data_IF_312010745520
#
_entry.id   IF_312010745520
#
_cell.length_a   1.000
_cell.length_b   1.000
_cell.length_c   1.000
_cell.angle_alpha   90.00
_cell.angle_beta   90.00
_cell.angle_gamma   90.00
#
_symmetry.space_group_name_H-M   'P 1'
#
loop_
_entity.id
_entity.type
_entity.pdbx_description
1 polymer ?
#
# COMPACT_ATOMS: atom_id res chain seq x y z
N UNK A 1 31.65 33.52 24.81
CA UNK A 1 32.06 33.72 23.69
C UNK A 1 32.45 32.08 22.64
N UNK A 2 30.82 31.83 21.93
CA UNK A 2 30.95 32.18 20.94
C UNK A 2 31.56 31.15 19.61
N UNK A 3 31.13 30.37 18.67
CA UNK A 3 31.06 29.59 17.38
C UNK A 3 29.96 28.78 17.50
N UNK A 4 28.80 29.04 16.88
CA UNK A 4 27.81 28.57 16.43
C UNK A 4 27.93 27.22 15.86
N UNK A 5 26.75 26.53 16.22
CA UNK A 5 26.01 25.33 14.86
C UNK A 5 25.59 26.22 14.01
N UNK A 6 25.77 25.57 12.85
CA UNK A 6 25.22 25.97 11.77
C UNK A 6 24.52 24.17 11.16
N UNK A 7 23.42 24.01 10.97
CA UNK A 7 22.70 22.98 9.95
C UNK A 7 21.55 22.49 10.87
N UNK A 8 20.48 23.23 11.12
CA UNK A 8 19.15 22.94 11.33
C UNK A 8 18.01 23.89 11.07
N UNK A 9 18.05 24.38 10.31
CA UNK A 9 17.02 25.42 9.78
C UNK A 9 16.64 25.56 8.28
N UNK A 10 16.04 24.48 8.07
CA UNK A 10 15.52 24.74 6.21
C UNK A 10 13.83 23.69 6.53
N UNK A 11 13.18 24.01 7.58
CA UNK A 11 11.46 23.53 7.14
C UNK A 11 10.81 24.06 8.28
N UNK A 12 10.69 25.11 7.54
CA UNK A 12 9.58 26.06 7.98
C UNK A 12 9.25 27.18 7.05
N UNK A 13 8.33 27.23 7.03
CA UNK A 13 7.22 28.21 6.14
C UNK A 13 7.59 28.02 4.50
N UNK A 14 6.55 26.71 4.01
CA UNK A 14 5.92 27.23 3.13
C UNK A 14 4.55 26.73 3.28
N UNK A 15 3.82 26.93 4.23
CA UNK A 15 2.31 27.00 3.80
C UNK A 15 2.23 28.37 3.82
N UNK A 16 1.20 28.02 1.91
CA UNK A 16 0.77 29.19 1.50
C UNK A 16 1.05 29.23 0.08
N UNK A 17 1.24 28.52 -1.15
CA UNK A 17 0.89 27.90 -2.33
C UNK A 17 -0.45 27.32 -2.19
N UNK A 18 -1.22 28.23 -2.42
CA UNK A 18 -2.72 27.62 -2.50
C UNK A 18 -2.78 27.10 -4.15
N UNK A 19 -2.49 26.28 -4.92
CA UNK A 19 -2.92 25.15 -5.55
C UNK A 19 -4.83 24.97 -4.89
N UNK A 20 -5.39 25.77 -5.73
CA UNK A 20 -6.70 25.64 -5.38
C UNK A 20 -6.88 24.48 -5.92
N UNK A 21 -7.81 23.18 -5.51
CA UNK A 21 -8.64 22.10 -6.31
C UNK A 21 -9.32 23.04 -7.31
N UNK A 22 -8.96 23.34 -7.89
CA UNK A 22 -9.97 23.35 -9.30
C UNK A 22 -10.98 22.42 -9.28
N UNK A 23 -12.35 23.00 -8.51
CA UNK A 23 -13.38 22.05 -8.99
C UNK A 23 -13.81 21.66 -10.42
N UNK A 24 -12.91 20.14 -10.84
CA UNK A 24 -13.01 19.71 -11.86
C UNK A 24 -14.29 19.46 -12.86
N UNK A 25 -15.10 20.29 -13.32
CA UNK A 25 -15.88 20.35 -14.17
C UNK A 25 -16.29 19.20 -14.62
N UNK A 26 -17.30 18.35 -14.00
CA UNK A 26 -17.15 17.33 -15.13
C UNK A 26 -18.71 17.67 -16.26
N UNK A 27 -17.33 17.88 -17.07
CA UNK A 27 -17.55 17.68 -18.46
C UNK A 27 -15.89 17.94 -19.72
N UNK A 28 -15.57 16.80 -19.45
CA UNK A 28 -14.62 16.48 -20.62
C UNK A 28 -14.71 15.04 -21.05
N UNK A 29 -15.36 14.98 -22.23
CA UNK A 29 -16.12 13.89 -23.21
C UNK A 29 -14.45 12.98 -23.44
N UNK A 30 -13.59 12.21 -22.09
CA UNK A 30 -13.29 10.90 -22.57
C UNK A 30 -11.77 10.71 -22.31
N UNK A 31 -11.07 11.87 -21.97
CA UNK A 31 -9.60 12.24 -21.72
C UNK A 31 -8.98 11.80 -20.36
N UNK A 32 -9.99 11.50 -19.37
CA UNK A 32 -9.68 11.33 -17.46
C UNK A 32 -10.81 10.52 -17.34
N UNK A 33 -10.57 9.20 -16.69
CA UNK A 33 -11.24 8.60 -15.81
C UNK A 33 -12.31 9.35 -14.97
N UNK A 34 -13.57 9.20 -15.02
CA UNK A 34 -14.56 9.61 -13.64
C UNK A 34 -14.18 9.22 -12.54
N UNK A 35 -14.69 10.17 -11.36
CA UNK A 35 -14.35 9.64 -10.17
C UNK A 35 -15.35 8.10 -10.08
N UNK A 36 -14.10 7.23 -9.04
CA UNK A 36 -14.74 5.94 -8.85
C UNK A 36 -16.03 5.51 -8.17
N UNK A 37 -16.74 6.56 -7.09
CA UNK A 37 -18.26 6.79 -6.75
C UNK A 37 -18.92 7.05 -7.70
N UNK A 38 -18.91 7.69 -9.00
CA UNK A 38 -19.14 8.41 -10.30
C UNK A 38 -19.40 7.10 -11.54
N UNK A 39 -18.20 6.67 -11.61
CA UNK A 39 -17.87 5.43 -12.70
C UNK A 39 -18.46 4.29 -12.87
N UNK A 40 -19.66 4.32 -13.32
CA UNK A 40 -20.35 2.49 -13.92
C UNK A 40 -19.47 1.88 -13.37
N UNK A 41 -18.11 1.57 -14.90
CA UNK A 41 -17.55 0.83 -14.68
C UNK A 41 -16.32 0.21 -13.43
N UNK A 42 -16.55 0.86 -12.38
CA UNK A 42 -16.42 0.52 -11.34
C UNK A 42 -16.83 0.25 -10.06
N UNK A 43 -18.36 -0.35 -10.58
CA UNK A 43 -19.37 -0.92 -9.79
C UNK A 43 -19.31 -2.97 -10.45
N UNK A 44 -19.29 -3.81 -9.51
CA UNK A 44 -18.85 -4.96 -9.88
C UNK A 44 -20.44 -5.14 -10.55
N UNK A 45 -20.24 -6.14 -11.55
CA UNK A 45 -21.83 -6.92 -12.44
C UNK A 45 -22.33 -7.97 -11.64
N UNK A 46 -23.72 -7.66 -11.90
CA UNK A 46 -24.72 -8.82 -11.14
C UNK A 46 -24.06 -9.94 -11.26
N UNK A 47 -24.11 -10.95 -10.31
CA UNK A 47 -23.92 -12.72 -9.89
C UNK A 47 -22.14 -12.46 -9.54
N UNK A 48 -21.29 -11.27 -9.51
CA UNK A 48 -20.00 -11.63 -9.41
C UNK A 48 -19.52 -12.23 -8.16
N UNK A 49 -20.45 -12.42 -7.19
CA UNK A 49 -20.34 -12.39 -5.57
C UNK A 49 -20.15 -14.47 -5.99
N UNK A 50 -20.91 -15.00 -7.06
CA UNK A 50 -20.24 -16.39 -7.11
C UNK A 50 -19.82 -16.37 -7.39
N UNK A 51 -18.61 -15.93 -7.94
CA UNK A 51 -17.08 -16.10 -8.22
C UNK A 51 -16.08 -16.62 -7.84
N UNK A 52 -15.13 -17.20 -8.12
CA UNK A 52 -13.71 -17.44 -7.14
C UNK A 52 -12.77 -16.15 -6.89
N UNK A 53 -12.41 -16.42 -5.86
CA UNK A 53 -11.23 -14.96 -5.79
C UNK A 53 -10.22 -14.87 -7.17
N UNK A 54 -9.65 -14.05 -7.03
CA UNK A 54 -9.03 -13.23 -8.40
C UNK A 54 -9.71 -13.76 -9.76
N UNK A 55 -11.00 -13.78 -9.84
CA UNK A 55 -11.59 -13.94 -10.98
C UNK A 55 -11.88 -12.43 -11.50
N UNK A 56 -11.41 -12.19 -12.52
CA UNK A 56 -11.66 -11.36 -13.93
C UNK A 56 -13.12 -10.96 -14.10
N UNK A 57 -13.27 -10.00 -13.43
CA UNK A 57 -15.03 -9.83 -14.01
C UNK A 57 -15.09 -8.37 -15.16
N UNK A 58 -14.10 -7.50 -15.05
CA UNK A 58 -14.09 -6.56 -16.27
C UNK A 58 -13.00 -6.32 -16.32
N UNK A 59 -12.49 -5.74 -17.75
CA UNK A 59 -11.08 -5.02 -17.88
C UNK A 59 -11.73 -3.63 -18.90
N UNK A 60 -10.58 -2.56 -18.47
CA UNK A 60 -10.61 -1.74 -19.28
C UNK A 60 -9.31 -1.24 -19.61
N UNK A 61 -9.02 -1.85 -20.95
CA UNK A 61 -7.63 -1.52 -21.71
C UNK A 61 -7.52 0.03 -22.28
N UNK A 62 -6.57 0.80 -22.34
CA UNK A 62 -6.26 2.19 -22.39
C UNK A 62 -6.66 2.82 -21.20
N UNK A 63 -6.75 2.57 -19.79
CA UNK A 63 -7.36 2.67 -19.20
C UNK A 63 -6.78 4.63 -19.13
N UNK A 64 -5.35 4.94 -18.63
CA UNK A 64 -5.03 6.17 -19.21
C UNK A 64 -5.18 6.47 -20.72
N UNK A 65 -5.67 6.90 -21.41
CA UNK A 65 -5.36 7.27 -22.81
C UNK A 65 -5.42 8.67 -23.44
N UNK A 66 -4.44 9.38 -22.23
CA UNK A 66 -3.93 10.80 -22.62
C UNK A 66 -2.98 10.39 -22.66
N UNK A 67 -1.79 11.08 -24.07
CA UNK A 67 -0.62 10.85 -24.56
C UNK A 67 0.11 12.65 -24.08
N UNK A 68 1.53 12.76 -23.59
CA UNK A 68 1.93 10.91 -22.94
C UNK A 68 0.76 10.74 -21.55
N UNK A 69 0.67 9.75 -21.44
CA UNK A 69 0.72 9.60 -19.92
C UNK A 69 1.81 9.66 -18.71
N UNK A 70 1.52 10.57 -17.99
CA UNK A 70 2.37 11.35 -16.93
C UNK A 70 2.84 10.38 -16.17
N UNK A 71 3.27 9.24 -16.34
CA UNK A 71 4.39 8.32 -15.82
C UNK A 71 5.53 8.21 -16.68
N UNK A 72 6.72 8.23 -16.04
CA UNK A 72 7.91 8.05 -17.24
C UNK A 72 7.76 6.70 -17.00
N UNK A 73 8.80 6.21 -18.34
CA UNK A 73 8.37 4.27 -19.59
C UNK A 73 7.33 4.33 -19.27
N UNK A 74 6.17 4.07 -19.00
CA UNK A 74 5.12 3.92 -19.89
C UNK A 74 4.60 4.19 -21.14
N UNK A 75 4.16 2.39 -21.90
CA UNK A 75 3.73 2.46 -22.72
C UNK A 75 2.25 2.27 -22.88
N UNK A 76 1.83 1.70 -22.08
CA UNK A 76 0.36 1.63 -22.33
C UNK A 76 -0.43 1.34 -20.76
N UNK A 77 -1.52 1.28 -20.57
CA UNK A 77 -2.49 0.95 -19.52
C UNK A 77 -3.43 -0.02 -19.46
N UNK A 78 -3.73 -0.74 -18.32
CA UNK A 78 -5.15 -0.83 -18.06
C UNK A 78 -5.68 -1.30 -16.66
N UNK A 79 -6.82 -1.65 -16.27
CA UNK A 79 -7.38 -1.63 -15.48
C UNK A 79 -8.25 -3.18 -15.50
N UNK A 80 -8.27 -3.91 -14.43
CA UNK A 80 -8.97 -4.86 -13.66
C UNK A 80 -9.97 -4.87 -12.52
N UNK A 81 -11.11 -5.06 -12.65
CA UNK A 81 -12.03 -5.00 -11.72
C UNK A 81 -12.22 -6.71 -11.09
N UNK A 82 -12.00 -6.97 -10.62
CA UNK A 82 -11.28 -8.50 -10.30
C UNK A 82 -12.46 -8.95 -8.83
N UNK A 83 -13.41 -10.31 -8.57
CA UNK A 83 -13.74 -10.71 -7.38
C UNK A 83 -12.69 -10.96 -6.39
N UNK A 84 -12.56 -10.36 -5.25
CA UNK A 84 -11.77 -11.12 -3.57
C UNK A 84 -12.46 -11.04 -2.49
N UNK A 85 -12.36 -11.11 -1.33
CA UNK A 85 -12.30 -11.31 0.00
C UNK A 85 -12.06 -10.36 0.93
N UNK A 86 -14.03 -9.98 1.98
CA UNK A 86 -13.03 -8.91 2.79
C UNK A 86 -12.74 -9.44 3.87
N UNK A 87 -12.71 -8.22 5.23
CA UNK A 87 -11.86 -9.25 6.41
C UNK A 87 -12.71 -10.13 7.32
N UNK A 88 -13.74 -10.14 7.08
CA UNK A 88 -14.76 -11.09 7.57
C UNK A 88 -15.15 -12.10 6.43
N UNK A 89 -14.52 -12.55 5.45
CA UNK A 89 -14.16 -13.42 4.95
C UNK A 89 -15.51 -13.68 3.72
N UNK A 90 -16.22 -12.55 3.44
CA UNK A 90 -17.43 -12.22 2.62
C UNK A 90 -17.16 -11.99 1.25
N UNK A 91 -17.73 -12.11 0.26
CA UNK A 91 -16.96 -11.56 -1.36
C UNK A 91 -16.77 -10.04 -1.14
N UNK A 92 -15.94 -9.54 -1.66
CA UNK A 92 -15.94 -8.15 -2.11
C UNK A 92 -15.56 -8.30 -3.76
N UNK A 93 -15.23 -7.03 -4.17
CA UNK A 93 -14.32 -6.51 -5.19
C UNK A 93 -13.48 -5.96 -5.08
N UNK A 94 -12.53 -5.38 -6.34
CA UNK A 94 -11.35 -4.69 -5.99
C UNK A 94 -10.99 -3.94 -7.54
N UNK A 95 -10.15 -3.66 -7.45
CA UNK A 95 -9.35 -2.97 -9.05
C UNK A 95 -8.26 -2.88 -8.76
N UNK A 96 -7.63 -3.02 -9.72
CA UNK A 96 -5.77 -2.61 -10.07
C UNK A 96 -5.68 -1.90 -11.27
N UNK A 97 -4.88 -1.37 -11.46
CA UNK A 97 -4.16 -0.05 -12.79
C UNK A 97 -2.93 -0.96 -12.69
N UNK A 98 -2.88 -1.91 -14.20
CA UNK A 98 -1.67 -1.89 -14.57
C UNK A 98 -0.92 -1.22 -15.60
N UNK A 99 0.69 -0.61 -14.76
CA UNK A 99 1.10 0.02 -16.06
C UNK A 99 2.47 -0.77 -16.92
N UNK A 100 1.98 -0.76 -18.31
CA UNK A 100 3.00 -1.54 -19.34
C UNK A 100 3.96 -0.70 -19.53
N UNK A 101 5.36 -1.23 -19.29
CA UNK A 101 6.39 -0.61 -20.00
C UNK A 101 6.72 -0.34 -21.34
N UNK A 102 7.40 0.88 -22.29
CA UNK A 102 7.16 1.15 -23.43
C UNK A 102 8.44 -0.25 -23.98
N UNK A 103 9.40 -0.74 -23.36
CA UNK A 103 10.66 -0.88 -23.71
C UNK A 103 10.41 -2.56 -22.75
N UNK A 104 8.98 -3.08 -22.70
CA UNK A 104 9.45 -5.02 -22.13
C UNK A 104 10.60 -5.57 -22.15
N UNK A 105 10.88 -6.21 -21.17
CA UNK A 105 11.85 -7.06 -21.27
C UNK A 105 11.78 -8.02 -22.02
N UNK A 106 10.43 -8.92 -21.81
CA UNK A 106 10.26 -10.25 -22.81
C UNK A 106 9.01 -9.96 -24.10
N UNK A 107 10.04 -9.41 -25.17
CA UNK A 107 8.68 -9.41 -26.35
C UNK A 107 7.17 -10.88 -25.86
N UNK A 108 6.18 -10.26 -26.26
CA UNK A 108 5.37 -11.46 -26.17
C UNK A 108 4.90 -12.52 -27.56
N UNK A 109 6.39 -11.94 -28.70
CA UNK A 109 6.70 -13.05 -29.51
C UNK A 109 7.87 -14.14 -29.77
N UNK A 110 8.44 -13.80 -28.36
CA UNK A 110 9.82 -14.54 -27.63
C UNK A 110 9.55 -15.93 -27.16
N UNK A 111 9.96 -17.13 -28.28
CA UNK A 111 9.64 -18.13 -27.93
C UNK A 111 11.01 -18.47 -26.99
N UNK A 112 11.85 -17.90 -26.58
CA UNK A 112 13.00 -18.28 -25.47
C UNK A 112 12.34 -18.70 -24.50
N UNK A 113 12.34 -19.83 -23.91
CA UNK A 113 12.38 -20.43 -22.37
C UNK A 113 12.98 -19.64 -21.88
N UNK A 114 14.02 -18.56 -21.46
CA UNK A 114 14.93 -17.29 -20.41
C UNK A 114 14.41 -16.37 -20.59
N UNK A 115 13.28 -16.15 -21.37
CA UNK A 115 12.88 -14.58 -20.89
C UNK A 115 10.96 -14.68 -19.86
N UNK A 116 11.75 -14.55 -18.84
CA UNK A 116 9.93 -14.72 -18.43
C UNK A 116 9.44 -13.17 -17.91
N UNK A 117 8.27 -12.51 -18.61
CA UNK A 117 7.95 -11.38 -17.99
C UNK A 117 7.79 -11.29 -16.51
N UNK A 118 8.54 -9.88 -16.13
CA UNK A 118 8.50 -9.40 -14.42
C UNK A 118 7.11 -8.64 -14.43
N UNK A 119 6.56 -9.07 -13.28
CA UNK A 119 5.10 -8.34 -12.97
C UNK A 119 5.36 -8.33 -11.28
N UNK A 120 5.15 -6.95 -11.20
CA UNK A 120 5.46 -5.98 -9.72
C UNK A 120 4.11 -5.69 -9.14
N UNK A 121 3.51 -6.25 -8.59
CA UNK A 121 2.25 -5.51 -7.54
C UNK A 121 2.60 -4.87 -6.33
N UNK A 122 2.77 -3.42 -6.82
CA UNK A 122 3.12 -2.53 -6.11
C UNK A 122 1.71 -1.69 -4.98
N UNK A 123 2.21 -2.36 -3.85
CA UNK A 123 0.54 -1.72 -2.63
C UNK A 123 1.27 -0.23 -2.59
N UNK A 124 0.81 0.73 -3.45
CA UNK A 124 1.01 2.45 -2.52
C UNK A 124 0.65 3.05 -1.27
N UNK A 125 1.38 3.49 -0.78
CA UNK A 125 0.85 3.84 0.72
C UNK A 125 -0.46 4.75 0.46
N UNK A 126 -1.72 4.85 0.07
CA UNK A 126 -2.32 6.07 -0.25
C UNK A 126 -3.11 6.27 0.75
N UNK A 127 -3.33 5.77 2.05
CA UNK A 127 -3.73 6.79 3.27
C UNK A 127 -5.34 7.14 3.72
N UNK A 128 -6.17 6.55 3.05
CA UNK A 128 -7.25 7.30 3.13
C UNK A 128 -8.70 6.01 3.07
N UNK A 129 -9.24 6.38 3.68
CA UNK A 129 -11.00 6.61 4.01
C UNK A 129 -11.86 6.82 2.66
N UNK A 130 -11.32 7.14 1.79
CA UNK A 130 -12.43 7.90 0.53
C UNK A 130 -11.61 7.33 -0.68
N UNK A 131 -13.52 7.00 -1.03
CA UNK A 131 -12.65 6.10 -2.40
C UNK A 131 -12.61 6.62 -3.10
N UNK A 132 -12.61 7.68 -3.65
CA UNK A 132 -12.42 8.32 -5.16
C UNK A 132 -11.11 9.22 -5.04
N UNK A 133 -10.21 9.01 -3.93
CA UNK A 133 -8.83 9.22 -3.41
C UNK A 133 -8.05 7.56 -4.17
N UNK A 134 -8.38 6.58 -4.25
CA UNK A 134 -7.56 5.42 -4.75
C UNK A 134 -7.37 5.69 -6.33
N UNK A 135 -5.68 4.85 -5.95
CA UNK A 135 -5.02 4.43 -6.82
C UNK A 135 -5.18 4.95 -8.26
N UNK A 136 -6.37 3.66 -8.25
CA UNK A 136 -6.77 3.93 -9.77
C UNK A 136 -7.13 4.37 -10.50
N UNK A 137 -7.85 5.95 -9.81
CA UNK A 137 -7.81 6.94 -9.99
C UNK A 137 -6.73 8.42 -9.92
N UNK A 138 -6.32 8.18 -8.94
CA UNK A 138 -5.36 9.39 -8.83
C UNK A 138 -4.03 9.47 -9.41
N UNK A 139 -3.65 7.80 -9.97
CA UNK A 139 -2.56 7.74 -10.70
C UNK A 139 -2.85 8.07 -12.63
N UNK A 140 -3.81 8.49 -12.80
CA UNK A 140 -3.90 9.62 -14.07
C UNK A 140 -3.18 10.18 -14.08
N UNK A 141 -3.06 11.58 -13.10
CA UNK A 141 -2.47 12.56 -12.73
C UNK A 141 -0.65 12.68 -12.71
N UNK A 142 -0.21 11.40 -12.61
CA UNK A 142 1.30 10.68 -12.05
C UNK A 142 1.29 9.79 -11.20
N UNK A 143 2.26 9.62 -10.74
CA UNK A 143 2.60 8.89 -9.96
C UNK A 143 3.68 9.66 -8.14
N UNK A 144 3.00 9.79 -7.52
CA UNK A 144 4.01 10.73 -6.47
C UNK A 144 5.53 10.28 -5.50
N UNK A 145 6.00 9.45 -5.89
CA UNK A 145 7.05 8.53 -5.80
C UNK A 145 8.27 7.97 -6.22
N UNK A 146 7.84 7.89 -7.92
CA UNK A 146 9.01 7.91 -9.04
C UNK A 146 9.04 5.87 -9.13
N UNK A 147 8.89 5.13 -8.58
CA UNK A 147 9.05 3.99 -8.04
C UNK A 147 8.09 3.24 -9.41
N UNK A 148 7.17 3.65 -9.30
CA UNK A 148 6.28 3.21 -10.91
C UNK A 148 7.33 3.15 -12.14
N UNK A 149 7.80 4.34 -12.55
CA UNK A 149 8.86 4.34 -13.41
C UNK A 149 10.12 3.79 -13.07
N UNK A 150 10.69 3.93 -12.00
CA UNK A 150 11.56 2.97 -12.10
C UNK A 150 11.49 1.14 -12.16
N UNK A 151 10.13 0.76 -11.68
CA UNK A 151 9.89 -0.48 -12.06
C UNK A 151 9.97 -0.59 -13.86
N UNK A 152 9.13 0.06 -14.07
CA UNK A 152 9.02 0.66 -16.09
C UNK A 152 10.47 0.35 -16.80
N UNK A 153 11.24 0.51 -16.17
CA UNK A 153 12.45 1.33 -16.92
C UNK A 153 13.49 -0.35 -16.66
N UNK A 154 12.93 -0.80 -15.67
CA UNK A 154 13.41 -2.37 -15.78
C UNK A 154 13.06 -3.28 -16.77
N UNK A 155 11.36 -3.05 -17.14
CA UNK A 155 10.85 -3.53 -18.08
C UNK A 155 9.89 -4.50 -17.49
N UNK A 156 9.40 -4.15 -16.29
CA UNK A 156 8.42 -4.71 -15.30
C UNK A 156 6.82 -4.36 -16.20
N UNK A 157 6.12 -5.06 -15.79
CA UNK A 157 4.72 -4.46 -15.57
C UNK A 157 4.45 -4.32 -14.11
N UNK A 158 4.18 -3.25 -13.66
CA UNK A 158 3.71 -2.65 -12.43
C UNK A 158 2.08 -2.72 -12.02
N UNK A 159 1.35 -3.66 -11.31
CA UNK A 159 -0.10 -3.61 -10.85
C UNK A 159 0.17 -3.24 -9.52
N UNK A 160 -0.55 -1.86 -9.55
CA UNK A 160 -0.84 -1.08 -8.53
C UNK A 160 -2.25 -1.52 -8.11
N UNK A 161 -2.57 -2.35 -7.12
CA UNK A 161 -4.30 -2.35 -6.70
C UNK A 161 -4.69 -1.32 -5.69
N UNK A 162 -6.28 -1.51 -5.33
CA UNK A 162 -6.67 -0.18 -4.86
C UNK A 162 -7.10 -1.32 -3.71
N UNK A 163 -5.84 -1.51 -3.12
CA UNK A 163 -6.37 -2.57 -2.04
C UNK A 163 -7.20 -2.76 -1.01
N UNK A 164 -7.25 -1.43 -0.40
CA UNK A 164 -8.53 -1.45 0.70
C UNK A 164 -9.58 -1.43 -0.01
N UNK A 165 -10.02 -1.84 -1.20
CA UNK A 165 -11.47 -2.10 -1.86
C UNK A 165 -12.49 -1.33 -1.77
N UNK A 166 -13.69 -1.43 -2.34
CA UNK A 166 -14.70 -0.58 -2.69
C UNK A 166 -15.14 0.73 -1.22
N UNK A 167 -14.64 0.11 -0.22
CA UNK A 167 -15.37 0.29 0.83
C UNK A 167 -14.19 1.34 1.68
N UNK A 168 -12.73 1.40 0.42
CA UNK A 168 -11.50 2.67 1.25
C UNK A 168 -11.57 2.32 2.80
N UNK A 169 -10.88 0.88 3.12
CA UNK A 169 -11.11 0.62 4.20
C UNK A 169 -9.21 0.62 5.13
N UNK A 170 -9.08 1.58 4.61
CA UNK A 170 -7.58 2.07 5.49
C UNK A 170 -7.92 1.49 6.88
N UNK A 171 -6.42 0.89 6.92
CA UNK A 171 -6.13 0.37 8.17
C UNK A 171 -6.55 -1.67 8.48
N UNK A 172 -7.28 -1.33 7.69
CA UNK A 172 -7.59 -3.09 7.37
C UNK A 172 -6.98 -4.11 6.98
N UNK A 173 -6.18 -4.93 7.35
CA UNK A 173 -4.96 -5.37 6.37
C UNK A 173 -5.58 -6.60 6.31
N UNK A 174 -6.75 -7.22 6.97
CA UNK A 174 -7.00 -8.74 6.10
C UNK A 174 -7.44 -8.38 4.62
N UNK A 175 -8.72 -7.18 4.96
CA UNK A 175 -9.01 -7.25 3.44
C UNK A 175 -7.90 -6.79 2.46
N UNK A 176 -7.14 -5.97 2.47
CA UNK A 176 -5.89 -5.33 2.24
C UNK A 176 -5.28 -7.14 1.79
N UNK A 177 -4.65 -7.50 2.58
CA UNK A 177 -3.62 -8.94 2.36
C UNK A 177 -4.79 -9.43 0.89
N UNK A 178 -6.05 -10.12 1.43
CA UNK A 178 -6.83 -10.69 0.27
C UNK A 178 -6.87 -10.16 -1.30
N UNK A 179 -7.26 -8.97 -1.41
CA UNK A 179 -7.10 -7.85 -2.55
C UNK A 179 -5.87 -7.97 -3.21
N UNK A 180 -4.63 -8.04 -2.07
CA UNK A 180 -3.48 -8.06 -2.67
C UNK A 180 -2.98 -9.36 -3.55
N UNK A 181 -3.43 -10.42 -2.89
CA UNK A 181 -3.02 -12.00 -3.37
C UNK A 181 -4.12 -11.80 -4.69
N UNK A 182 -5.28 -11.69 -4.53
CA UNK A 182 -6.14 -11.54 -6.10
C UNK A 182 -6.07 -10.99 -6.90
N UNK A 183 -5.31 -9.64 -6.67
CA UNK A 183 -5.13 -8.56 -7.58
C UNK A 183 -4.01 -9.15 -7.91
N UNK A 184 -3.10 -10.07 -7.60
CA UNK A 184 -1.95 -10.71 -8.44
C UNK A 184 -2.25 -12.05 -9.51
N UNK A 185 -3.40 -12.73 -8.80
CA UNK A 185 -3.92 -13.71 -9.73
C UNK A 185 -4.88 -12.92 -10.96
N UNK A 186 -5.33 -12.33 -10.63
CA UNK A 186 -6.57 -11.04 -11.69
C UNK A 186 -5.65 -10.75 -12.67
N UNK A 187 -4.48 -10.20 -12.85
CA UNK A 187 -3.16 -9.76 -13.36
C UNK A 187 -2.35 -10.71 -14.01
N UNK A 188 -1.96 -11.95 -13.58
CA UNK A 188 -1.52 -13.45 -14.23
C UNK A 188 -2.35 -13.56 -15.43
N UNK A 189 -3.81 -13.73 -14.59
CA UNK A 189 -4.81 -14.31 -16.14
C UNK A 189 -5.02 -12.96 -16.81
N UNK A 190 -5.20 -11.65 -17.07
CA UNK A 190 -5.01 -11.10 -18.31
C UNK A 190 -4.08 -10.85 -18.67
N UNK A 191 -2.72 -11.06 -18.23
CA UNK A 191 -1.26 -11.24 -18.59
C UNK A 191 -1.39 -12.48 -20.05
N UNK A 192 -1.73 -13.09 -19.41
CA UNK A 192 -1.93 -14.63 -20.36
C UNK A 192 -2.99 -14.47 -21.69
N UNK A 193 -3.99 -14.32 -21.00
CA UNK A 193 -5.63 -14.11 -21.61
C UNK A 193 -5.57 -13.23 -22.80
N UNK A 194 -5.23 -11.69 -22.33
CA UNK A 194 -5.05 -10.73 -23.18
C UNK A 194 -3.59 -10.31 -23.89
N UNK A 195 -2.57 -11.05 -23.22
CA UNK A 195 -1.39 -10.39 -23.71
C UNK A 195 -0.65 -11.53 -24.29
N UNK A 196 -1.22 -12.94 -24.01
CA UNK A 196 -0.28 -13.83 -24.57
C UNK A 196 1.24 -13.90 -23.35
N UNK A 197 0.96 -13.20 -22.20
CA UNK A 197 2.46 -13.50 -21.25
C UNK A 197 2.34 -14.87 -20.79
N UNK A 198 3.01 -16.14 -21.14
CA UNK A 198 3.00 -17.02 -20.18
C UNK A 198 4.19 -17.15 -19.24
N UNK A 199 3.53 -17.83 -18.09
CA UNK A 199 4.24 -18.03 -16.82
C UNK A 199 5.30 -17.08 -16.45
N UNK A 200 4.27 -15.79 -16.27
CA UNK A 200 5.36 -14.72 -15.77
C UNK A 200 5.39 -14.68 -14.05
N UNK A 201 6.53 -14.14 -13.87
CA UNK A 201 7.43 -14.01 -12.56
C UNK A 201 6.13 -12.84 -11.65
N UNK A 202 5.25 -13.12 -10.55
CA UNK A 202 5.00 -11.69 -9.99
C UNK A 202 6.06 -11.45 -8.82
N UNK A 203 6.44 -10.54 -8.39
CA UNK A 203 6.46 -10.32 -7.05
C UNK A 203 5.63 -8.95 -6.50
N UNK A 204 6.07 -8.81 -4.82
CA UNK A 204 5.14 -7.82 -4.01
C UNK A 204 6.41 -7.03 -3.69
N UNK A 205 5.78 -5.92 -3.44
CA UNK A 205 6.53 -4.65 -2.97
C UNK A 205 5.68 -3.46 -2.55
N UNK A 206 5.79 -2.73 -1.03
CA UNK A 206 5.16 -2.13 -0.06
C UNK A 206 5.81 -1.67 0.80
N UNK A 207 5.44 -0.15 0.77
CA UNK A 207 6.11 0.64 2.02
C UNK A 207 5.43 1.14 2.92
N UNK A 208 5.58 1.61 3.86
CA UNK A 208 4.58 2.25 5.12
C UNK A 208 2.82 1.58 5.25
N UNK A 209 2.22 1.91 5.07
CA UNK A 209 0.82 1.24 5.14
C UNK A 209 0.74 0.57 3.86
N UNK A 210 1.46 0.68 2.78
CA UNK A 210 1.46 -0.29 1.45
C UNK A 210 2.15 -1.70 2.00
N UNK A 211 3.41 -1.48 3.05
CA UNK A 211 3.79 -2.67 3.43
C UNK A 211 3.03 -3.77 4.36
N UNK A 212 2.18 -3.01 4.76
CA UNK A 212 1.37 -3.81 5.95
C UNK A 212 0.34 -4.47 5.01
N UNK A 213 -0.37 -4.15 3.99
CA UNK A 213 -0.73 -4.66 2.54
C UNK A 213 -0.28 -5.91 2.40
N UNK A 214 1.21 -5.44 1.98
CA UNK A 214 2.38 -6.83 1.53
C UNK A 214 2.42 -7.49 2.47
N UNK A 215 2.70 -7.32 3.58
CA UNK A 215 2.95 -8.24 5.05
C UNK A 215 1.98 -9.29 4.88
N UNK A 216 0.67 -8.49 5.27
CA UNK A 216 -0.69 -9.44 5.46
C UNK A 216 -1.07 -10.43 3.88
N UNK A 217 -0.40 -10.11 2.81
CA UNK A 217 -0.54 -10.77 1.74
C UNK A 217 0.41 -11.81 1.67
N UNK A 218 1.69 -11.77 2.18
CA UNK A 218 2.30 -12.90 2.30
C UNK A 218 2.06 -14.09 3.40
N UNK A 219 1.32 -13.40 4.57
CA UNK A 219 0.82 -14.21 5.60
C UNK A 219 -0.10 -14.84 5.27
N UNK A 220 -1.42 -14.57 4.63
CA UNK A 220 -2.73 -15.03 3.98
C UNK A 220 -1.92 -15.94 2.77
N UNK A 221 -1.47 -15.75 1.96
CA UNK A 221 -1.30 -16.77 0.96
C UNK A 221 -1.19 -17.81 0.48
N UNK A 222 -0.40 -18.70 1.50
CA UNK A 222 -0.09 -19.77 1.75
C UNK A 222 -1.28 -20.62 1.91
N UNK A 223 -2.25 -19.73 2.52
CA UNK A 223 -3.65 -20.63 3.08
C UNK A 223 -4.65 -20.31 2.05
N UNK A 224 -4.93 -19.24 1.42
CA UNK A 224 -5.86 -18.97 0.58
C UNK A 224 -5.39 -19.05 -0.71
N UNK A 225 -4.34 -18.96 -0.81
CA UNK A 225 -4.18 -18.84 -2.25
C UNK A 225 -2.73 -20.09 -2.87
N UNK A 226 -2.84 -21.23 -2.50
CA UNK A 226 -1.87 -22.40 -2.31
C UNK A 226 -1.07 -22.90 -3.39
N UNK A 227 -2.06 -22.03 -4.74
CA UNK A 227 -1.94 -22.20 -5.92
C UNK A 227 -1.00 -20.96 -6.54
N UNK A 228 -0.85 -19.83 -5.93
CA UNK A 228 -0.50 -18.80 -6.33
C UNK A 228 1.09 -19.24 -6.16
N UNK A 229 2.08 -18.82 -7.34
CA UNK A 229 3.56 -18.68 -7.18
C UNK A 229 4.01 -16.96 -7.27
N UNK A 230 4.44 -16.49 -6.01
CA UNK A 230 4.79 -15.10 -5.78
C UNK A 230 6.60 -15.76 -5.25
N UNK A 231 7.11 -14.74 -5.91
CA UNK A 231 8.34 -14.99 -6.23
C UNK A 231 9.49 -14.24 -5.36
N UNK A 232 8.26 -13.42 -4.66
CA UNK A 232 9.03 -13.08 -3.59
C UNK A 232 8.68 -11.26 -3.06
N UNK A 233 8.56 -10.81 -1.84
CA UNK A 233 8.10 -9.30 -1.40
C UNK A 233 9.37 -8.87 -0.62
N UNK A 234 9.08 -7.34 -1.46
CA UNK A 234 10.02 -6.09 -0.40
C UNK A 234 8.75 -5.96 0.37
N UNK A 235 9.03 -5.49 1.57
CA UNK A 235 8.51 -4.84 2.53
C UNK A 235 9.07 -3.75 3.27
N UNK A 236 9.12 -2.74 3.28
CA UNK A 236 9.68 -1.35 4.02
C UNK A 236 8.75 -0.51 5.20
N UNK A 237 9.49 0.22 6.20
CA UNK A 237 8.77 1.00 6.78
C UNK A 237 7.47 0.18 7.49
N UNK A 238 7.83 -0.81 7.64
CA UNK A 238 6.50 -1.79 8.29
C UNK A 238 5.85 -1.40 9.03
N UNK A 239 4.58 -1.18 9.38
CA UNK A 239 3.81 -0.69 10.89
C UNK A 239 3.62 -1.62 11.19
N UNK A 240 4.14 -3.13 12.12
CA UNK A 240 3.77 -4.53 12.43
C UNK A 240 2.50 -3.99 13.58
N UNK A 241 2.60 -3.24 14.35
CA UNK A 241 1.46 -2.74 15.43
C UNK A 241 0.82 -1.86 15.38
N UNK A 242 0.02 -1.69 14.22
CA UNK A 242 -0.92 -0.23 14.45
C UNK A 242 -2.47 -0.35 14.68
N UNK A 243 -2.24 -1.35 15.21
CA UNK A 243 -3.72 -1.58 16.27
C UNK A 243 -4.14 -0.87 17.72
N UNK A 244 -2.84 -0.34 18.21
CA UNK A 244 -2.38 0.28 19.40
C UNK A 244 -2.33 1.55 19.01
N UNK A 245 -1.89 1.81 17.84
CA UNK A 245 -1.04 3.39 17.22
C UNK A 245 -1.82 4.52 17.92
N UNK A 246 -3.01 4.54 17.92
CA UNK A 246 -3.72 5.92 18.08
C UNK A 246 -3.12 6.85 19.22
N UNK A 247 -3.10 6.47 20.40
CA UNK A 247 -1.62 7.40 21.22
C UNK A 247 -0.72 7.80 20.98
N UNK A 248 0.17 7.19 19.86
CA UNK A 248 1.32 7.62 19.25
C UNK A 248 0.72 8.70 18.13
N UNK A 249 -0.21 8.69 17.46
CA UNK A 249 -0.74 9.44 16.52
C UNK A 249 -1.26 10.90 17.09
N UNK A 250 -2.25 10.77 17.97
CA UNK A 250 -2.76 12.15 18.27
C UNK A 250 -2.15 13.13 18.70
N UNK A 251 -2.86 14.59 18.34
CA UNK A 251 -1.98 15.38 18.67
C UNK A 251 -1.12 15.69 18.07
N UNK A 252 0.32 15.03 17.10
CA UNK A 252 0.49 15.24 16.29
C UNK A 252 0.83 15.55 14.97
N UNK A 253 1.52 15.75 14.25
CA UNK A 253 1.72 16.18 12.35
C UNK A 253 0.82 15.05 12.16
N UNK A 254 0.73 13.98 12.09
CA UNK A 254 0.21 12.67 11.25
C UNK A 254 -1.15 12.17 11.91
N UNK A 255 -1.79 13.06 12.74
CA UNK A 255 -2.94 12.67 13.46
C UNK A 255 -4.62 12.15 12.54
N UNK A 256 -3.81 13.03 10.62
CA UNK A 256 -4.97 12.34 10.31
C UNK A 256 -5.70 11.39 10.17
N UNK A 257 -3.71 10.83 9.83
CA UNK A 257 -3.40 9.00 9.95
C UNK A 257 -4.54 8.29 11.12
N UNK A 258 -4.99 8.71 12.36
CA UNK A 258 -5.80 7.99 13.26
C UNK A 258 -7.24 7.85 12.56
N UNK A 259 -7.68 9.04 12.25
CA UNK A 259 -8.99 9.98 11.93
C UNK A 259 -9.32 8.78 10.38
N UNK A 260 -8.60 8.53 9.46
CA UNK A 260 -8.67 8.08 8.42
C UNK A 260 -8.94 6.28 8.95
N UNK A 261 -8.00 5.74 9.90
CA UNK A 261 -7.77 4.11 10.44
C UNK A 261 -8.86 4.05 11.40
N UNK A 262 -9.61 4.83 11.90
CA UNK A 262 -10.89 4.98 12.86
C UNK A 262 -12.06 4.82 11.21
N UNK A 263 -11.97 5.28 10.74
CA UNK A 263 -13.08 5.36 9.21
C UNK A 263 -13.19 4.18 8.53
N UNK A 264 -11.75 3.84 8.17
CA UNK A 264 -11.45 2.69 7.41
C UNK A 264 -11.51 1.41 7.66
N UNK A 265 -10.96 1.04 9.14
CA UNK A 265 -11.32 -0.31 9.73
C UNK A 265 -13.04 -0.46 10.22
N UNK A 266 -13.48 0.19 10.70
CA UNK A 266 -15.01 0.28 10.97
C UNK A 266 -15.57 0.26 9.53
N UNK A 267 -15.31 0.59 8.72
CA UNK A 267 -16.21 0.29 6.88
C UNK A 267 -16.24 -1.15 7.27
N UNK A 268 -15.31 -2.11 7.41
CA UNK A 268 -15.59 -3.72 7.62
C UNK A 268 -16.50 -4.05 8.65
N UNK A 269 -16.79 -3.17 9.56
CA UNK A 269 -17.47 -3.66 11.18
C UNK A 269 -18.40 -2.68 11.12
N UNK A 270 -20.12 -3.31 10.53
CA UNK A 270 -21.11 -2.31 10.77
C UNK A 270 -21.19 -1.91 11.99
N UNK A 271 -21.22 -2.84 13.62
CA UNK A 271 -21.54 -2.43 14.82
C UNK A 271 -20.93 -1.60 15.23
N UNK A 272 -19.35 -1.69 15.13
CA UNK A 272 -18.65 -1.05 15.61
C UNK A 272 -18.40 0.75 15.23
N UNK A 273 -18.82 1.01 13.83
CA UNK A 273 -19.11 1.96 12.91
C UNK A 273 -20.24 2.87 13.93
N UNK A 274 -21.25 2.14 14.01
CA UNK A 274 -22.40 2.59 14.82
C UNK A 274 -21.96 3.03 16.64
N UNK A 275 -21.38 2.21 16.91
CA UNK A 275 -20.69 2.83 18.00
C UNK A 275 -20.07 3.70 18.35
N UNK A 276 -18.81 3.69 17.07
CA UNK A 276 -18.22 5.05 16.95
C UNK A 276 -19.05 6.41 16.64
N UNK A 277 -19.99 6.16 15.88
CA UNK A 277 -20.87 7.22 15.46
C UNK A 277 -21.70 7.47 16.63
N UNK A 278 -22.73 6.86 17.32
CA UNK A 278 -22.84 7.20 18.69
C UNK A 278 -21.93 7.75 20.01
N UNK A 279 -20.57 7.64 19.51
CA UNK A 279 -20.22 8.34 21.04
C UNK A 279 -19.00 9.21 20.36
N UNK A 280 -19.22 10.16 18.69
CA UNK A 280 -18.88 11.45 18.42
C UNK A 280 -19.79 12.38 19.29
N UNK A 281 -19.25 13.60 19.43
CA UNK A 281 -19.56 14.75 19.91
C UNK A 281 -20.85 15.22 18.77
N UNK A 282 -21.83 15.96 19.44
CA UNK A 282 -23.17 15.95 18.25
C UNK A 282 -22.74 17.99 17.60
N UNK A 283 -22.10 18.09 18.30
CA UNK A 283 -21.91 19.69 18.36
C UNK A 283 -20.77 20.43 18.26
N UNK A 284 -20.28 21.59 18.25
CA UNK A 284 -18.96 22.07 18.64
C UNK A 284 -17.64 22.04 17.84
N UNK A 285 -16.68 22.39 17.70
CA UNK A 285 -15.53 22.57 16.54
C UNK A 285 -15.18 20.87 16.37
N UNK A 286 -15.26 20.12 17.40
CA UNK A 286 -14.45 18.14 17.21
C UNK A 286 -16.13 18.06 16.92
N UNK A 287 -16.49 17.93 15.85
CA UNK A 287 -18.34 16.70 16.16
C UNK A 287 -17.72 15.83 14.95
N UNK A 288 -19.38 14.83 15.31
CA UNK A 288 -18.81 13.71 14.20
C UNK A 288 -18.90 13.90 12.66
N UNK A 289 -19.37 15.51 12.12
CA UNK A 289 -19.71 15.76 10.52
C UNK A 289 -17.95 16.15 10.28
N UNK A 290 -17.23 17.03 10.86
CA UNK A 290 -16.15 17.38 11.00
C UNK A 290 -15.40 15.99 11.00
N UNK A 291 -15.30 15.62 12.31
CA UNK A 291 -14.40 13.76 11.99
C UNK A 291 -14.71 12.93 10.75
N UNK A 292 -16.41 12.88 10.00
CA UNK A 292 -16.89 11.85 9.53
C UNK A 292 -16.28 12.55 7.80
N UNK A 293 -16.00 14.53 7.40
CA UNK A 293 -15.19 14.81 6.55
C UNK A 293 -14.06 14.43 5.76
N UNK A 294 -13.18 13.64 6.58
CA UNK A 294 -11.89 12.61 6.15
C UNK A 294 -12.15 11.59 5.53
N UNK A 295 -13.65 11.55 4.97
CA UNK A 295 -14.22 10.19 4.54
C UNK A 295 -14.56 10.58 2.62
N UNK A 296 -13.80 11.71 2.35
CA UNK A 296 -14.19 12.80 1.09
C UNK A 296 -12.88 13.22 1.04
N UNK A 297 -11.32 13.42 1.70
CA UNK A 297 -10.64 13.54 1.89
C UNK A 297 -9.38 12.40 1.37
N UNK A 298 -8.40 12.60 -0.02
CA UNK A 298 -7.00 12.15 0.36
C UNK A 298 -6.49 12.12 1.31
N UNK A 299 -5.29 11.32 1.49
CA UNK A 299 -4.80 10.38 2.85
C UNK A 299 -3.43 12.30 2.85
N UNK A 300 -3.11 12.83 2.24
CA UNK A 300 -2.70 14.15 2.18
C UNK A 300 -3.47 15.17 2.83
N UNK A 301 -5.07 15.63 2.34
CA UNK A 301 -5.56 16.57 2.89
C UNK A 301 -6.12 16.17 4.33
N UNK A 302 -5.89 14.86 4.27
CA UNK A 302 -6.50 14.08 6.19
C UNK A 302 -5.28 14.65 6.87
N UNK A 303 -3.96 14.64 6.51
CA UNK A 303 -2.90 14.61 7.14
C UNK A 303 -3.02 16.33 7.56
N UNK A 304 -3.21 17.37 6.70
CA UNK A 304 -3.28 18.83 6.63
C UNK A 304 -4.42 19.30 7.53
N UNK A 305 -5.74 18.47 7.17
CA UNK A 305 -6.73 18.54 8.25
C UNK A 305 -6.89 18.75 9.82
N UNK A 306 -6.08 17.50 9.95
CA UNK A 306 -6.03 16.94 11.22
C UNK A 306 -4.86 17.28 11.84
N UNK A 307 -3.74 18.10 11.34
CA UNK A 307 -2.65 18.61 11.57
C UNK A 307 -2.64 19.02 13.59
N UNK A 308 -1.87 18.59 14.30
CA UNK A 308 -1.58 18.60 15.72
C UNK A 308 -3.46 18.62 16.19
N UNK A 309 -4.21 18.42 15.79
CA UNK A 309 -5.39 17.85 16.40
C UNK A 309 -5.57 16.80 17.26
N UNK A 310 -6.00 16.82 18.19
CA UNK A 310 -6.07 16.02 19.41
C UNK A 310 -7.58 15.35 18.81
N UNK A 311 -7.19 14.09 18.36
CA UNK A 311 -8.56 13.62 17.92
C UNK A 311 -9.48 12.99 18.77
N UNK A 312 -9.26 12.99 20.13
CA UNK A 312 -9.43 12.40 21.24
C UNK A 312 -11.15 13.65 21.92
N UNK A 313 -10.78 14.71 21.35
CA UNK A 313 -11.65 15.80 21.39
C UNK A 313 -12.98 15.64 20.68
N UNK A 314 -13.26 14.64 20.00
CA UNK A 314 -14.38 14.29 19.23
C UNK A 314 -14.78 13.64 19.51
N UNK A 315 -14.54 12.64 20.91
CA UNK A 315 -15.29 11.92 21.15
C UNK A 315 -16.06 12.52 23.13
N UNK A 316 -17.33 11.77 22.84
CA UNK A 316 -18.21 12.13 24.01
C UNK A 316 -17.03 12.22 25.15
N UNK A 317 -16.55 10.45 25.64
CA UNK A 317 -15.76 10.17 26.92
C UNK A 317 -14.45 9.64 26.30
N UNK A 318 -13.98 10.74 25.32
CA UNK A 318 -12.57 10.95 24.97
C UNK A 318 -11.76 9.63 24.68
N UNK A 319 -10.93 9.55 25.00
CA UNK A 319 -9.86 8.25 25.11
C UNK A 319 -10.46 6.78 25.12
N UNK A 320 -11.38 7.20 26.28
CA UNK A 320 -11.85 5.43 26.70
C UNK A 320 -13.06 5.18 25.94
N UNK A 321 -13.68 6.09 24.77
CA UNK A 321 -14.53 5.35 24.30
C UNK A 321 -14.15 4.36 22.84
N UNK A 322 -12.34 5.41 22.22
CA UNK A 322 -11.59 4.04 21.50
C UNK A 322 -11.07 2.96 22.29
N UNK A 323 -10.78 2.75 23.09
CA UNK A 323 -10.18 1.59 24.43
C UNK A 323 -11.66 0.78 24.58
N UNK A 324 -12.79 0.80 23.96
CA UNK A 324 -13.90 -0.12 24.24
C UNK A 324 -13.38 -1.62 23.65
N UNK A 325 -13.57 -2.65 24.94
CA UNK A 325 -12.93 -3.93 24.29
C UNK A 325 -13.24 -4.70 23.00
N UNK A 326 -14.32 -3.97 22.33
CA UNK A 326 -14.55 -4.63 20.99
C UNK A 326 -14.36 -3.75 19.97
N UNK A 327 -13.94 -2.30 20.01
CA UNK A 327 -12.95 -1.78 19.38
C UNK A 327 -11.74 -2.29 19.24
N UNK A 328 -11.13 -2.29 20.54
CA UNK A 328 -9.85 -2.37 20.76
C UNK A 328 -9.30 -3.94 20.09
N UNK A 329 -10.35 -5.14 20.38
CA UNK A 329 -10.10 -6.19 19.66
C UNK A 329 -10.25 -6.26 18.15
N UNK A 330 -10.94 -6.04 17.49
CA UNK A 330 -10.93 -5.41 16.15
C UNK A 330 -10.13 -4.33 15.50
N UNK A 331 -9.38 -3.50 16.10
CA UNK A 331 -7.99 -2.92 15.92
C UNK A 331 -6.98 -3.42 16.11
N UNK A 332 -7.15 -4.39 16.72
CA UNK A 332 -5.63 -5.81 16.77
C UNK A 332 -5.49 -6.71 15.92
N UNK A 333 -6.82 -7.39 15.63
CA UNK A 333 -7.25 -8.01 14.37
C UNK A 333 -6.91 -7.60 13.00
N UNK A 334 -7.19 -6.29 12.76
CA UNK A 334 -7.01 -5.64 11.51
C UNK A 334 -5.41 -5.25 11.63
N UNK A 335 -5.14 -4.85 12.87
CA UNK A 335 -3.75 -3.99 12.92
C UNK A 335 -2.52 -4.61 13.32
N UNK A 336 -2.78 -5.81 13.76
CA UNK A 336 -1.40 -6.79 14.47
C UNK A 336 -0.92 -7.60 12.91
N UNK A 337 0.25 -7.46 12.71
CA UNK A 337 0.80 -8.35 11.59
C UNK A 337 1.50 -9.86 12.80
N UNK A 338 2.09 -10.48 11.62
CA UNK A 338 2.43 -11.85 12.63
C UNK A 338 1.42 -12.96 12.96
N UNK A 339 -0.09 -12.13 12.57
CA UNK A 339 -1.22 -13.71 13.51
C UNK A 339 -2.04 -13.91 12.19
N UNK A 340 -1.93 -13.73 10.60
CA UNK A 340 -2.46 -14.43 9.67
C UNK A 340 -1.93 -15.37 9.02
N UNK A 341 -0.72 -16.24 8.91
CA UNK A 341 0.07 -16.84 8.79
C UNK A 341 1.51 -17.16 8.59
N UNK A 342 2.04 -18.39 8.38
CA UNK A 342 3.46 -18.44 7.81
C UNK A 342 3.95 -18.11 6.06
N UNK A 343 4.58 -16.83 6.24
CA UNK A 343 5.66 -16.62 4.89
C UNK A 343 5.88 -17.23 3.99
N UNK A 344 5.90 -18.24 3.00
CA UNK A 344 6.58 -19.16 1.98
C UNK A 344 7.19 -18.64 1.18
N UNK A 345 7.29 -17.03 1.00
CA UNK A 345 8.11 -16.84 0.00
C UNK A 345 9.65 -15.78 0.69
N UNK A 346 10.52 -15.70 -0.42
CA UNK A 346 11.37 -15.13 -0.19
C UNK A 346 11.58 -13.66 0.72
N UNK A 347 11.40 -13.05 1.83
CA UNK A 347 11.50 -11.63 1.74
C UNK A 347 12.38 -10.86 2.08
N UNK A 348 12.22 -9.37 1.58
CA UNK A 348 13.21 -8.47 1.96
C UNK A 348 12.82 -7.49 2.70
N UNK A 349 13.22 -7.48 3.84
CA UNK A 349 12.36 -6.61 5.02
C UNK A 349 13.50 -5.15 5.21
N UNK A 350 12.96 -4.17 4.87
CA UNK A 350 13.91 -3.30 5.54
C UNK A 350 13.02 -1.81 6.35
N UNK A 351 13.69 -1.47 7.25
CA UNK A 351 13.49 -0.38 8.36
C UNK A 351 14.50 0.10 8.85
N UNK A 352 14.29 1.64 9.18
CA UNK A 352 15.44 2.60 10.11
C UNK A 352 15.01 2.85 11.44
N UNK A 353 16.03 2.43 12.47
CA UNK A 353 16.09 2.58 13.98
C UNK A 353 15.28 3.82 14.26
N UNK A 354 15.27 4.85 13.54
CA UNK A 354 15.01 6.41 13.63
C UNK A 354 13.46 6.47 13.46
N UNK A 355 13.05 5.49 13.15
CA UNK A 355 11.36 5.65 12.57
C UNK A 355 10.55 6.52 13.56
N UNK A 356 9.98 7.53 13.26
CA UNK A 356 8.79 8.40 14.28
C UNK A 356 7.80 8.08 13.78
N UNK A 357 7.20 7.04 12.99
CA UNK A 357 5.70 6.97 12.84
C UNK A 357 5.66 5.69 12.92
N UNK A 358 6.42 4.50 13.15
CA UNK A 358 6.25 3.04 13.25
C UNK A 358 7.47 2.38 13.42
N UNK A 359 7.14 2.90 14.70
CA UNK A 359 8.84 2.25 15.81
C UNK A 359 9.26 0.46 15.21
N UNK A 360 10.58 0.52 15.58
CA UNK A 360 11.18 -0.31 14.48
C UNK A 360 11.34 -1.75 15.04
N UNK A 361 11.07 -1.48 16.80
CA UNK A 361 11.04 -2.79 17.74
C UNK A 361 10.04 -3.88 17.46
N UNK A 362 9.07 -3.32 16.56
CA UNK A 362 7.52 -3.86 16.28
C UNK A 362 8.04 -4.87 15.11
N UNK A 363 8.89 -4.25 14.65
CA UNK A 363 9.08 -5.22 13.29
C UNK A 363 10.35 -6.44 13.28
N UNK A 364 11.20 -5.48 14.61
CA UNK A 364 12.06 -6.77 14.91
C UNK A 364 11.66 -7.54 15.63
N UNK A 365 10.54 -7.50 16.24
CA UNK A 365 10.05 -8.70 17.24
C UNK A 365 8.95 -9.61 15.92
N UNK A 366 8.52 -9.04 14.78
CA UNK A 366 7.75 -9.53 13.99
C UNK A 366 9.06 -11.03 13.21
N UNK A 367 10.10 -9.45 12.76
CA UNK A 367 10.72 -10.51 11.96
C UNK A 367 11.55 -11.91 12.95
N UNK A 368 12.02 -11.62 13.94
CA UNK A 368 12.01 -12.66 14.87
C UNK A 368 11.29 -13.87 15.24
N UNK A 369 9.59 -13.73 15.27
CA UNK A 369 8.71 -14.73 15.23
C UNK A 369 8.94 -15.37 14.49
N UNK A 370 8.69 -14.66 12.52
CA UNK A 370 8.41 -15.23 11.43
C UNK A 370 9.85 -16.21 11.15
N UNK A 371 11.11 -16.12 11.24
CA UNK A 371 12.51 -16.50 11.48
C UNK A 371 12.29 -17.89 12.06
N UNK A 372 11.95 -17.34 13.53
CA UNK A 372 11.30 -18.93 14.55
C UNK A 372 10.12 -19.87 13.36
N UNK A 373 9.18 -19.56 13.11
CA UNK A 373 8.02 -20.14 12.56
C UNK A 373 9.03 -20.77 10.99
N UNK A 374 10.10 -20.26 10.35
CA UNK A 374 10.75 -21.02 9.80
C UNK A 374 10.82 -20.12 7.98
N UNK A 375 10.90 -19.10 8.00
CA UNK A 375 10.42 -17.65 7.13
C UNK A 375 11.16 -17.88 6.32
N UNK A 376 11.98 -16.96 4.86
CA UNK A 376 12.79 -16.63 4.07
C UNK A 376 13.23 -15.24 4.30
N UNK A 377 13.78 -14.50 5.39
CA UNK A 377 13.94 -13.00 5.07
C UNK A 377 14.92 -12.60 5.10
N UNK A 378 15.73 -11.49 4.22
CA UNK A 378 17.17 -10.59 4.42
C UNK A 378 16.36 -9.29 5.33
N UNK A 379 16.66 -9.15 6.65
CA UNK A 379 16.10 -8.00 6.82
C UNK A 379 17.37 -7.01 7.07
N UNK A 380 16.98 -5.45 6.30
CA UNK A 380 17.98 -4.72 6.62
C UNK A 380 17.60 -3.58 7.33
N UNK A 381 18.23 -3.22 8.62
CA UNK A 381 17.78 -2.26 9.56
C UNK A 381 18.69 -1.20 9.16
N UNK A 382 18.41 0.56 9.02
CA UNK A 382 18.84 1.12 8.72
C UNK A 382 19.73 2.25 9.75
N UNK A 383 20.46 3.05 10.07
CA UNK A 383 21.03 4.13 11.60
C UNK A 383 20.48 5.04 10.52
N UNK A 384 19.93 5.67 9.98
CA UNK A 384 20.23 6.94 9.22
C UNK A 384 18.29 7.46 8.98
N UNK A 385 18.20 8.43 9.11
CA UNK A 385 17.08 9.05 8.49
C UNK A 385 15.55 8.43 8.88
N UNK A 386 14.51 9.52 9.05
CA UNK A 386 13.06 8.84 9.91
C UNK A 386 12.36 8.17 9.08
N UNK A 387 11.18 7.70 9.20
CA UNK A 387 10.59 7.03 8.09
C UNK A 387 10.32 7.57 6.39
N UNK A 388 10.30 8.59 6.38
CA UNK A 388 10.22 9.10 5.27
C UNK A 388 11.40 9.06 4.45
N UNK A 389 12.40 9.22 4.93
CA UNK A 389 13.88 9.00 4.67
C UNK A 389 14.08 7.67 4.35
N UNK A 390 13.83 6.60 4.89
CA UNK A 390 13.94 4.88 4.49
C UNK A 390 13.34 4.61 2.91
N UNK A 391 12.67 4.94 2.44
CA UNK A 391 11.47 4.90 1.03
C UNK A 391 12.14 5.40 0.66
N UNK A 392 13.33 6.56 0.85
CA UNK A 392 14.39 6.81 -0.74
C UNK A 392 15.96 6.10 -0.13
N UNK A 393 16.13 5.97 0.93
CA UNK A 393 17.46 4.94 1.79
C UNK A 393 17.39 3.35 1.14
N UNK A 394 15.76 3.20 1.52
CA UNK A 394 15.98 1.31 0.78
C UNK A 394 15.64 1.34 -0.45
N UNK A 395 15.16 2.21 -1.19
CA UNK A 395 14.60 1.99 -2.60
C UNK A 395 15.57 1.33 -3.47
N UNK A 396 16.80 1.69 -3.62
CA UNK A 396 17.45 0.59 -4.45
C UNK A 396 17.81 -0.98 -3.90
N UNK A 397 18.04 -0.87 -2.85
CA UNK A 397 17.73 -2.38 -2.30
C UNK A 397 16.61 -2.89 -2.50
N UNK A 398 15.56 -2.39 -2.28
CA UNK A 398 14.22 -3.13 -2.01
C UNK A 398 13.88 -3.52 -4.17
N UNK A 399 14.80 -2.42 -5.14
CA UNK A 399 14.96 -2.66 -6.76
C UNK A 399 15.77 -4.06 -6.65
N UNK A 400 16.99 -4.00 -6.41
CA UNK A 400 17.96 -5.31 -6.69
C UNK A 400 17.40 -6.32 -6.00
N UNK A 401 16.49 -6.27 -5.07
CA UNK A 401 16.07 -7.72 -4.07
C UNK A 401 14.95 -7.87 -5.46
N UNK A 402 13.54 -7.21 -5.75
CA UNK A 402 12.75 -7.35 -6.86
C UNK A 402 13.49 -8.04 -7.94
N UNK A 403 14.73 -7.45 -8.50
CA UNK A 403 15.71 -7.59 -9.88
C UNK A 403 15.89 -9.51 -9.41
N UNK A 404 16.22 -9.47 -8.44
CA UNK A 404 16.78 -11.27 -8.28
C UNK A 404 15.22 -12.12 -8.47
N UNK A 405 13.99 -12.14 -8.13
CA UNK A 405 13.15 -12.68 -7.88
C UNK A 405 12.49 -12.52 -9.09
N UNK A 406 12.22 -11.82 -9.42
CA UNK A 406 11.87 -11.53 -11.14
C UNK A 406 12.91 -11.48 -12.31
N UNK A 407 13.59 -11.41 -12.32
CA UNK A 407 14.61 -11.11 -13.13
C UNK A 407 16.14 -12.01 -12.99
N UNK A 408 16.32 -12.66 -11.85
CA UNK A 408 17.41 -13.93 -11.74
C UNK A 408 19.09 -12.64 -11.71
N UNK A 409 19.09 -11.38 -11.47
CA UNK A 409 19.92 -10.94 -11.46
C UNK A 409 21.28 -11.03 -10.56
N UNK A 410 20.89 -11.63 -9.59
CA UNK A 410 21.81 -12.24 -8.58
C UNK A 410 23.03 -11.34 -7.78
N UNK A 411 22.24 -10.04 -7.55
CA UNK A 411 22.60 -8.76 -6.89
C UNK A 411 22.79 -8.94 -5.38
N UNK A 412 21.62 -9.24 -4.96
CA UNK A 412 21.58 -8.97 -3.51
C UNK A 412 21.80 -10.11 -2.96
N UNK A 413 22.09 -10.15 -1.48
CA UNK A 413 22.76 -12.11 -1.45
C UNK A 413 21.85 -11.80 -0.16
N UNK A 414 20.51 -12.59 -0.96
CA UNK A 414 19.34 -13.02 0.36
C UNK A 414 19.96 -14.31 0.48
N UNK A 415 19.90 -14.85 1.71
CA UNK A 415 19.71 -16.23 2.53
C UNK A 415 19.12 -17.24 1.12
N UNK A 416 19.37 -18.79 0.99
CA UNK A 416 18.98 -19.63 0.82
C UNK A 416 17.58 -20.14 1.11
N UNK A 417 17.89 -20.00 2.67
CA UNK A 417 16.39 -20.37 3.38
C UNK A 417 16.89 -19.90 4.56
N UNK A 418 15.86 -20.05 5.53
CA UNK A 418 16.29 -19.11 7.27
C UNK A 418 16.31 -17.74 7.34
N UNK A 419 16.82 -16.45 8.17
CA UNK A 419 16.68 -15.32 8.30
C UNK A 419 18.59 -15.01 8.35
N UNK A 420 18.48 -13.84 7.58
CA UNK A 420 19.82 -12.68 8.18
C UNK A 420 19.04 -11.85 8.38
N UNK A 421 19.75 -10.85 9.50
CA UNK A 421 19.59 -9.59 9.68
C UNK A 421 20.88 -8.38 9.71
N UNK A 422 20.68 -7.52 9.03
CA UNK A 422 22.11 -6.71 8.25
C UNK A 422 21.75 -5.68 8.91
N UNK A 423 23.00 -4.95 10.01
CA UNK A 423 22.61 -3.39 10.63
C UNK A 423 23.61 -2.43 9.36
N UNK A 424 22.98 -1.53 8.75
CA UNK A 424 23.62 -0.75 7.84
C UNK A 424 23.64 0.43 8.97
N UNK A 425 25.02 0.90 8.97
CA UNK A 425 26.12 1.68 9.91
C UNK A 425 26.13 3.07 9.27
N UNK A 426 26.46 2.57 7.84
CA UNK A 426 26.82 3.86 7.29
C UNK A 426 26.06 4.15 5.92
N UNK A 427 25.53 5.39 5.63
CA UNK A 427 24.83 5.93 4.11
C UNK A 427 25.35 5.40 3.52
N UNK A 428 25.07 4.43 3.13
CA UNK A 428 24.93 3.74 1.29
C UNK A 428 25.16 4.84 0.47
N UNK A 429 25.73 5.63 -0.54
CA UNK A 429 25.89 6.21 -1.36
C UNK A 429 24.69 5.53 -2.35
N UNK A 430 23.70 6.12 -2.97
CA UNK A 430 22.64 5.90 -4.29
C UNK A 430 23.75 4.85 -4.93
N UNK A 431 23.73 3.81 -5.41
CA UNK A 431 24.23 3.01 -6.22
C UNK A 431 25.31 2.24 -6.36
N UNK A 432 25.78 2.05 -4.93
CA UNK A 432 27.05 1.27 -4.79
C UNK A 432 26.51 -0.20 -3.92
N UNK A 433 27.04 -1.23 -4.86
CA UNK A 433 26.47 -2.79 -4.08
C UNK A 433 27.08 -3.26 -2.81
N UNK A 434 26.08 -4.22 -2.09
CA UNK A 434 26.73 -4.42 -0.56
C UNK A 434 27.75 -5.03 -0.87
N UNK A 435 29.25 -5.22 -0.29
CA UNK A 435 30.31 -6.53 -0.68
C UNK A 435 30.09 -7.14 0.06
#
# INVERSE_FOLDING_TARGET
MTMTLIASFFLLLNCLALAEPQAVAADDPGTYLPLPSWDPWYRAPEGWQATTPGTVLRVRQHAYNMTPIPILNVGDTFQVLFRSTDSLDNATWAVTTVFMPKNPRCSSNSTSSNCTQGILSYQLPYDTSCLDASPSFGLQWGEPYGEIAIALARGWWVSVPDFEGPLASYGANIVAGYITVDSVRAVLSVADTHYGVKNARAAMWGYSNGASATEAAVELAPKYAPDLHIAGAAIGGLAAVVGTAGPLLTATQVAGLLVQGIIGVTSQYPEQRQYILSRLNPSGPYNATEFFWASYMSGWQSLLYFCYVDIFEYFIGGKDDLDHPDLRAMFIREGTMGQFGDPNVKMFVYHTLEDDMAPIKDTDALVASLCERGSNILYHRNHWGGHNDELTNGRQRSFDFLGDVLDGSDVMKVPGSGCKTVDLTFMQPYGKPIV
#
